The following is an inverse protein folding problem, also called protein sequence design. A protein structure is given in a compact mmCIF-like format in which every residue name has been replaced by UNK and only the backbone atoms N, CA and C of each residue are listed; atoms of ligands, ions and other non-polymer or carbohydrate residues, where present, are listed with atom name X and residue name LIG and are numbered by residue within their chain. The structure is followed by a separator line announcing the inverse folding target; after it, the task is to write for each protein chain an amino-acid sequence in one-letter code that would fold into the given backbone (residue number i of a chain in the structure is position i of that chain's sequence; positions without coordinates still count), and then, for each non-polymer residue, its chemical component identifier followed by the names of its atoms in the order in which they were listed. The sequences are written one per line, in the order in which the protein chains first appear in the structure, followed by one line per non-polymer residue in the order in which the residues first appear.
data_IF_771582316329
#
_entry.id   IF_771582316329
#
_cell.length_a   1.000
_cell.length_b   1.000
_cell.length_c   1.000
_cell.angle_alpha   90.00
_cell.angle_beta   90.00
_cell.angle_gamma   90.00
#
_symmetry.space_group_name_H-M   'P 1'
#
loop_
_entity.id
_entity.type
_entity.pdbx_description
1 polymer ?
#
# COMPACT_ATOMS: atom_id res chain seq x y z
N UNK A 1 -45.11 -57.27 -64.05
CA UNK A 1 -44.49 -56.69 -65.75
C UNK A 1 -44.17 -55.55 -65.40
N UNK A 2 -43.10 -55.01 -64.84
CA UNK A 2 -41.30 -55.24 -65.32
C UNK A 2 -40.69 -53.57 -65.50
N UNK A 3 -39.68 -53.94 -64.81
CA UNK A 3 -38.53 -52.90 -65.26
C UNK A 3 -39.00 -51.16 -64.62
N UNK A 4 -38.09 -50.92 -63.71
CA UNK A 4 -36.24 -50.49 -63.96
C UNK A 4 -35.58 -49.64 -62.80
N UNK A 5 -34.49 -49.91 -62.22
CA UNK A 5 -33.32 -49.35 -61.16
C UNK A 5 -32.65 -48.30 -61.60
N UNK A 6 -31.99 -47.19 -61.05
CA UNK A 6 -31.82 -47.07 -59.80
C UNK A 6 -31.27 -45.05 -59.83
N UNK A 7 -30.97 -44.76 -58.32
CA UNK A 7 -29.87 -44.30 -58.27
C UNK A 7 -29.98 -43.65 -56.71
N UNK A 8 -28.77 -44.46 -55.77
CA UNK A 8 -27.43 -43.71 -56.00
C UNK A 8 -27.35 -42.43 -54.59
N UNK A 9 -27.54 -42.35 -53.27
CA UNK A 9 -27.32 -41.51 -52.51
C UNK A 9 -26.44 -41.81 -51.65
N UNK A 10 -24.57 -41.63 -52.32
CA UNK A 10 -23.82 -41.91 -51.37
C UNK A 10 -23.59 -40.98 -50.31
N UNK A 11 -22.97 -41.73 -49.37
CA UNK A 11 -21.77 -40.99 -48.46
C UNK A 11 -22.33 -39.33 -47.65
N UNK A 12 -22.46 -39.31 -46.67
CA UNK A 12 -21.51 -38.95 -45.45
C UNK A 12 -21.68 -39.49 -44.38
N UNK A 13 -20.68 -40.25 -43.78
CA UNK A 13 -20.08 -40.86 -42.57
C UNK A 13 -19.23 -39.94 -41.75
N UNK A 14 -19.42 -38.79 -41.26
CA UNK A 14 -18.42 -38.10 -41.07
C UNK A 14 -17.24 -38.91 -39.75
N UNK A 15 -16.76 -38.60 -40.37
CA UNK A 15 -15.60 -39.18 -40.00
C UNK A 15 -14.83 -38.56 -38.55
N UNK A 16 -15.15 -38.42 -37.22
CA UNK A 16 -14.65 -38.46 -36.18
C UNK A 16 -13.12 -38.39 -36.08
N UNK A 17 -12.44 -37.14 -37.02
CA UNK A 17 -10.86 -37.09 -36.67
C UNK A 17 -10.47 -36.70 -35.32
N UNK A 18 -9.73 -38.08 -34.82
CA UNK A 18 -8.79 -37.88 -33.06
C UNK A 18 -8.15 -36.48 -33.59
N UNK A 19 -8.94 -35.21 -32.74
CA UNK A 19 -7.65 -33.90 -32.34
C UNK A 19 -7.13 -34.64 -31.58
N UNK A 20 -5.75 -34.44 -31.86
CA UNK A 20 -4.34 -34.84 -30.88
C UNK A 20 -3.57 -33.80 -30.26
N UNK A 21 -3.80 -33.04 -29.31
CA UNK A 21 -2.94 -32.37 -28.64
C UNK A 21 -2.29 -32.64 -27.72
N UNK A 22 -0.85 -33.41 -28.40
CA UNK A 22 0.16 -34.53 -27.53
C UNK A 22 1.16 -33.91 -28.26
N UNK A 23 1.38 -32.37 -28.64
CA UNK A 23 2.75 -31.97 -29.66
C UNK A 23 3.26 -30.77 -28.59
N UNK A 24 2.56 -30.01 -27.61
CA UNK A 24 2.47 -29.03 -26.58
C UNK A 24 3.05 -29.52 -25.43
N UNK A 25 3.16 -30.51 -25.02
CA UNK A 25 3.61 -31.14 -23.84
C UNK A 25 5.09 -31.27 -24.01
N UNK A 26 5.75 -31.34 -24.85
CA UNK A 26 7.13 -31.65 -25.14
C UNK A 26 7.80 -30.58 -24.76
N UNK A 27 7.50 -29.12 -24.82
CA UNK A 27 8.14 -27.76 -24.73
C UNK A 27 7.99 -27.48 -22.95
N UNK A 28 7.29 -28.15 -22.46
CA UNK A 28 7.04 -27.75 -20.95
C UNK A 28 7.18 -28.97 -20.23
N UNK A 29 7.90 -29.14 -19.45
CA UNK A 29 8.22 -30.27 -18.92
C UNK A 29 7.26 -30.07 -17.46
N UNK A 30 5.88 -31.21 -17.04
CA UNK A 30 5.26 -31.11 -16.00
C UNK A 30 6.20 -31.25 -15.00
N UNK A 31 7.62 -31.44 -14.85
CA UNK A 31 8.02 -32.17 -13.58
C UNK A 31 8.96 -30.36 -13.37
N UNK A 32 8.85 -29.30 -14.01
CA UNK A 32 9.31 -28.03 -13.50
C UNK A 32 8.80 -27.54 -12.22
N UNK A 33 7.81 -27.55 -12.32
CA UNK A 33 6.69 -27.34 -10.96
C UNK A 33 6.19 -28.31 -9.87
N UNK A 34 6.45 -29.86 -10.13
CA UNK A 34 5.22 -30.44 -9.45
C UNK A 34 7.20 -31.10 -7.72
N UNK A 35 8.20 -30.90 -8.21
CA UNK A 35 8.85 -31.09 -6.44
C UNK A 35 8.47 -30.17 -5.64
N UNK A 36 7.91 -30.76 -4.36
CA UNK A 36 7.84 -30.07 -3.03
C UNK A 36 9.35 -29.80 -3.05
N UNK A 37 9.50 -28.50 -2.25
CA UNK A 37 10.39 -27.74 -1.80
C UNK A 37 10.76 -28.41 -0.46
N UNK A 38 11.97 -28.57 -0.46
CA UNK A 38 12.63 -29.04 0.85
C UNK A 38 12.44 -28.29 2.29
N UNK A 39 11.96 -29.23 3.19
CA UNK A 39 11.31 -28.02 4.31
C UNK A 39 12.34 -26.62 4.79
N UNK A 40 13.41 -26.65 4.66
CA UNK A 40 14.55 -25.53 5.00
C UNK A 40 14.66 -24.61 4.00
N UNK A 41 14.11 -24.90 2.48
CA UNK A 41 13.95 -24.30 1.37
C UNK A 41 12.20 -23.86 1.47
N UNK A 42 11.42 -24.46 2.28
CA UNK A 42 10.28 -23.76 2.42
C UNK A 42 10.33 -22.54 3.40
N UNK A 43 10.69 -22.84 4.24
CA UNK A 43 10.99 -21.76 5.53
C UNK A 43 11.49 -20.52 4.90
N UNK A 44 12.92 -20.76 4.23
CA UNK A 44 13.83 -19.32 3.66
C UNK A 44 12.45 -18.69 2.42
N UNK A 45 11.64 -19.39 2.03
CA UNK A 45 10.95 -18.91 1.12
C UNK A 45 10.32 -18.01 1.58
N UNK A 46 9.33 -18.54 2.70
CA UNK A 46 8.40 -17.92 3.61
C UNK A 46 8.90 -16.52 4.39
N UNK A 47 10.20 -16.92 5.11
CA UNK A 47 10.70 -15.54 5.53
C UNK A 47 10.94 -14.33 4.03
N UNK A 48 11.73 -14.83 3.35
CA UNK A 48 12.16 -13.90 1.79
C UNK A 48 10.70 -13.13 1.20
N UNK A 49 9.43 -13.96 1.13
CA UNK A 49 8.45 -13.49 1.18
C UNK A 49 7.89 -12.60 2.45
N UNK A 50 7.79 -12.40 3.53
CA UNK A 50 7.20 -12.00 4.57
C UNK A 50 8.25 -10.67 4.49
N UNK A 51 9.53 -10.86 4.31
CA UNK A 51 10.35 -9.14 4.00
C UNK A 51 10.05 -8.72 3.06
N UNK A 52 9.87 -9.66 2.13
CA UNK A 52 9.19 -8.76 0.58
C UNK A 52 7.84 -7.88 1.13
N UNK A 53 6.67 -8.48 2.05
CA UNK A 53 5.43 -8.21 1.96
C UNK A 53 5.52 -6.63 2.31
N UNK A 54 7.18 -7.07 4.01
CA UNK A 54 7.26 -5.67 5.40
C UNK A 54 7.57 -4.84 4.14
N UNK A 55 8.51 -5.16 2.68
CA UNK A 55 9.48 -4.16 1.84
C UNK A 55 8.37 -2.91 1.55
N UNK A 56 7.90 -3.85 0.57
CA UNK A 56 6.47 -3.30 0.20
C UNK A 56 5.46 -1.74 0.82
N UNK A 57 4.86 -2.59 2.09
CA UNK A 57 4.54 -1.78 2.76
C UNK A 57 4.92 -0.66 2.87
N UNK A 58 6.62 -0.54 3.68
CA UNK A 58 7.56 0.51 4.10
C UNK A 58 7.65 1.55 3.33
N UNK A 59 8.14 1.12 1.87
CA UNK A 59 7.86 1.76 0.55
C UNK A 59 6.23 2.73 0.65
N UNK A 60 5.53 2.22 0.61
CA UNK A 60 4.07 2.63 0.25
C UNK A 60 4.24 3.63 1.23
N UNK A 61 3.98 3.72 2.36
CA UNK A 61 4.16 4.37 3.95
C UNK A 61 4.93 5.62 3.37
N UNK A 62 6.26 5.13 3.20
CA UNK A 62 7.46 6.24 3.19
C UNK A 62 6.96 7.58 1.91
N UNK A 63 6.67 6.60 0.78
CA UNK A 63 5.84 7.62 -0.06
C UNK A 63 4.58 8.56 -0.10
N UNK A 64 3.87 7.68 0.90
CA UNK A 64 2.70 8.43 1.22
C UNK A 64 3.09 9.60 2.20
N UNK A 65 3.65 9.70 3.09
CA UNK A 65 4.39 10.53 3.68
C UNK A 65 5.11 11.42 3.15
N UNK A 66 5.45 11.10 2.07
CA UNK A 66 6.18 12.74 0.87
C UNK A 66 4.92 13.14 0.44
N UNK A 67 4.00 12.59 0.20
CA UNK A 67 2.81 13.08 -0.67
C UNK A 67 2.33 13.84 0.11
N UNK A 68 1.97 13.49 1.34
CA UNK A 68 0.97 14.32 2.09
C UNK A 68 1.77 15.89 2.36
N UNK A 69 3.24 15.55 2.90
CA UNK A 69 3.78 16.51 3.23
C UNK A 69 4.28 17.98 1.77
N UNK A 70 4.28 17.47 0.27
CA UNK A 70 4.09 17.70 -0.63
C UNK A 70 2.57 18.51 -0.63
N UNK A 71 2.03 18.06 -0.07
CA UNK A 71 0.35 18.94 -0.21
C UNK A 71 -0.29 19.13 0.99
N UNK A 72 0.56 19.37 2.08
CA UNK A 72 0.07 19.57 3.32
C UNK A 72 -0.72 20.85 3.33
N UNK A 73 -0.55 21.89 2.06
CA UNK A 73 -0.76 23.62 2.21
C UNK A 73 -2.21 23.16 1.53
N UNK A 74 -2.86 22.56 1.04
CA UNK A 74 -3.69 21.99 -0.59
C UNK A 74 -4.51 21.29 0.58
N UNK A 75 -4.07 19.97 1.03
CA UNK A 75 -4.67 18.94 1.49
C UNK A 75 -5.14 18.26 3.11
N UNK A 76 -5.50 18.32 3.85
CA UNK A 76 -6.03 17.72 5.18
C UNK A 76 -4.72 15.72 5.12
N UNK A 77 -4.12 15.83 5.66
CA UNK A 77 -3.53 14.62 6.42
C UNK A 77 -4.67 12.97 5.81
N UNK A 78 -5.85 13.32 6.38
CA UNK A 78 -6.80 12.46 5.79
C UNK A 78 -7.23 11.98 4.68
N UNK A 79 -7.25 13.14 4.17
CA UNK A 79 -7.68 13.24 2.59
C UNK A 79 -6.55 12.79 2.01
N UNK A 80 -5.60 13.62 1.87
CA UNK A 80 -4.51 12.72 1.81
C UNK A 80 -4.00 11.61 1.74
N UNK A 81 -3.95 10.39 2.57
CA UNK A 81 -3.57 9.19 2.44
C UNK A 81 -5.06 8.52 1.37
N UNK A 82 -6.47 9.50 1.59
CA UNK A 82 -7.10 8.41 0.82
C UNK A 82 -6.80 8.87 -0.55
N UNK A 83 -6.14 10.24 -1.45
CA UNK A 83 -5.88 10.89 -2.46
C UNK A 83 -4.88 9.44 -3.23
N UNK A 84 -3.63 9.31 -2.24
CA UNK A 84 -2.37 8.72 -2.09
C UNK A 84 -2.90 6.74 -2.45
N UNK A 85 -3.83 6.55 -1.77
CA UNK A 85 -3.95 5.07 -1.80
C UNK A 85 -5.03 4.58 -2.96
N UNK A 86 -6.04 6.04 -3.58
CA UNK A 86 -6.66 5.73 -4.86
C UNK A 86 -5.58 5.91 -5.95
N UNK A 87 -4.56 7.30 -5.83
CA UNK A 87 -4.06 7.35 -6.96
C UNK A 87 -3.07 6.41 -7.43
N UNK A 88 -2.18 5.67 -6.32
CA UNK A 88 -1.63 4.35 -6.61
C UNK A 88 -2.23 3.28 -7.05
N UNK A 89 -3.53 2.79 -7.10
CA UNK A 89 -4.48 1.61 -7.14
C UNK A 89 -3.66 0.93 -5.84
N UNK A 90 -4.07 0.96 -4.80
CA UNK A 90 -3.17 0.41 -3.76
C UNK A 90 -4.49 -1.01 -3.42
N UNK A 91 -3.93 -1.98 -2.98
CA UNK A 91 -5.53 -3.24 -3.14
C UNK A 91 -5.69 -3.21 -1.45
N UNK A 92 -6.68 -3.63 -1.33
CA UNK A 92 -7.00 -4.42 -0.28
C UNK A 92 -6.30 -5.33 0.28
N UNK A 93 -5.95 -6.52 1.52
CA UNK A 93 -5.62 -5.27 2.26
C UNK A 93 -4.78 -4.54 2.84
N UNK A 94 -4.02 -4.36 1.98
CA UNK A 94 -2.71 -3.50 2.18
C UNK A 94 -3.05 -1.96 2.21
N UNK A 95 -4.25 -1.59 1.36
CA UNK A 95 -4.04 -0.19 1.61
C UNK A 95 -4.38 0.38 2.64
N UNK A 96 -5.58 -0.43 3.79
CA UNK A 96 -5.51 -0.58 5.02
C UNK A 96 -4.08 -0.38 5.87
N UNK A 97 -3.31 -1.43 5.82
CA UNK A 97 -2.24 -1.13 6.39
C UNK A 97 -1.27 0.07 6.04
N UNK A 98 -0.91 0.57 4.71
CA UNK A 98 -0.24 1.42 4.66
C UNK A 98 -1.15 2.99 5.42
N UNK A 99 -2.23 3.12 5.53
CA UNK A 99 -3.19 3.74 5.95
C UNK A 99 -2.75 4.27 7.45
N UNK A 100 -3.13 2.84 8.36
CA UNK A 100 -2.61 2.83 9.64
C UNK A 100 -1.28 2.56 10.14
N UNK A 101 -0.30 2.86 9.22
CA UNK A 101 0.92 3.11 9.69
C UNK A 101 1.66 4.69 9.30
N UNK A 102 0.63 4.94 7.93
CA UNK A 102 0.90 6.30 7.70
C UNK A 102 1.00 7.16 9.27
N UNK A 103 -0.42 7.14 9.58
CA UNK A 103 -0.94 7.48 10.50
C UNK A 103 -0.36 7.58 11.75
N UNK A 104 0.09 6.46 12.48
CA UNK A 104 0.97 6.05 13.57
C UNK A 104 2.31 6.70 13.17
N UNK A 105 3.23 6.80 12.16
CA UNK A 105 4.15 8.06 12.16
C UNK A 105 3.71 9.30 12.32
N UNK A 106 2.77 9.49 11.10
CA UNK A 106 2.40 11.60 12.27
C UNK A 106 1.72 11.55 13.21
N UNK A 107 1.63 10.64 13.85
CA UNK A 107 1.06 10.67 15.37
C UNK A 107 2.59 10.44 16.35
N UNK A 108 3.16 9.95 15.66
CA UNK A 108 4.74 10.18 16.53
C UNK A 108 5.15 11.45 16.30
N UNK A 109 5.04 12.08 15.10
CA UNK A 109 5.56 13.47 15.60
C UNK A 109 4.86 14.44 15.99
N UNK A 110 3.59 14.37 15.72
CA UNK A 110 2.84 15.29 16.63
C UNK A 110 2.59 15.19 18.03
N UNK A 111 2.79 13.96 18.85
CA UNK A 111 2.94 13.72 20.41
C UNK A 111 4.06 14.14 21.12
N UNK A 112 5.26 14.39 20.08
CA UNK A 112 6.33 14.72 21.17
C UNK A 112 6.18 16.71 21.25
N UNK A 113 5.52 17.05 20.61
CA UNK A 113 4.88 18.38 20.76
C UNK A 113 4.60 19.09 21.60
N UNK A 114 3.24 18.22 21.92
CA UNK A 114 2.02 17.90 23.31
C UNK A 114 3.13 17.67 24.62
N UNK A 115 3.83 16.56 24.38
CA UNK A 115 4.38 16.10 26.13
C UNK A 115 5.33 17.32 26.37
N UNK A 116 6.03 18.17 25.13
CA UNK A 116 6.88 19.15 25.55
C UNK A 116 5.71 20.55 26.15
N UNK A 117 4.82 20.80 25.29
CA UNK A 117 4.32 21.75 25.50
C UNK A 117 3.57 21.25 26.87
N UNK A 118 3.22 20.17 27.69
CA UNK A 118 2.99 20.38 28.78
C UNK A 118 3.90 19.90 29.88
N UNK A 119 5.37 20.80 29.71
CA UNK A 119 6.18 20.55 30.71
C UNK A 119 6.04 20.67 32.08
N UNK A 120 7.44 20.05 32.72
CA UNK A 120 7.12 19.70 34.02
C UNK A 120 6.71 20.72 35.02
N UNK A 121 5.34 21.27 35.07
CA UNK A 121 5.18 22.84 35.72
C UNK A 121 3.56 23.08 35.77
N UNK A 122 2.81 22.10 34.69
CA UNK A 122 1.52 22.92 35.24
C UNK A 122 0.49 21.70 35.91
N UNK A 123 0.08 21.70 37.50
CA UNK A 123 -0.46 20.66 38.42
C UNK A 123 -1.54 20.33 37.29
N UNK A 124 -2.09 19.27 37.49
CA UNK A 124 -3.36 18.71 36.47
C UNK A 124 -4.41 18.96 37.73
N UNK A 125 -4.83 20.15 37.41
CA UNK A 125 -6.84 20.65 37.78
C UNK A 125 -7.53 20.07 37.44
N UNK A 126 -8.07 19.04 37.77
CA UNK A 126 -9.40 18.55 37.27
C UNK A 126 -10.49 19.21 36.55
N UNK A 127 -11.57 18.99 35.76
CA UNK A 127 -12.79 19.58 35.32
C UNK A 127 -13.42 20.17 36.19
N UNK A 128 -13.81 21.79 36.33
CA UNK A 128 -14.70 21.80 36.92
C UNK A 128 -15.60 23.56 36.31
N UNK A 129 -16.30 23.84 35.71
CA UNK A 129 -17.41 25.25 35.40
C UNK A 129 -16.65 26.00 34.92
N UNK A 130 -17.42 25.85 33.66
CA UNK A 130 -18.47 26.91 32.71
C UNK A 130 -17.80 28.43 33.14
N UNK A 131 -17.81 29.56 32.03
CA UNK A 131 -18.04 30.94 32.63
C UNK A 131 -17.24 31.89 31.33
N UNK A 132 -17.83 32.55 30.57
CA UNK A 132 -17.37 33.95 30.38
C UNK A 132 -16.58 34.10 29.22
N UNK A 133 -16.84 34.57 28.04
CA UNK A 133 -16.75 35.60 27.01
C UNK A 133 -15.74 36.63 27.33
N UNK A 134 -14.66 36.70 26.21
CA UNK A 134 -13.88 38.43 26.27
C UNK A 134 -12.91 37.89 25.12
N UNK A 135 -12.62 38.26 24.25
CA UNK A 135 -12.64 39.61 23.22
C UNK A 135 -11.14 39.87 22.38
N UNK A 136 -10.96 40.08 21.44
CA UNK A 136 -9.80 40.90 20.80
C UNK A 136 -8.71 40.52 20.91
N UNK A 137 -7.43 39.66 19.79
CA UNK A 137 -6.90 40.74 19.14
C UNK A 137 -5.96 39.77 18.44
N UNK A 138 -5.10 40.65 17.12
CA UNK A 138 -4.90 40.24 15.79
C UNK A 138 -3.32 39.93 15.88
N UNK A 139 -3.09 39.26 14.72
CA UNK A 139 -2.40 39.05 14.35
C UNK A 139 -0.94 38.83 14.59
N UNK A 140 -0.38 37.36 14.88
CA UNK A 140 0.84 37.28 15.53
C UNK A 140 2.16 35.81 14.79
N UNK A 141 2.22 36.06 13.55
CA UNK A 141 2.79 34.47 12.72
C UNK A 141 3.68 34.38 13.61
N UNK A 142 4.66 33.53 14.20
CA UNK A 142 5.91 33.60 14.36
C UNK A 142 6.67 33.75 13.35
N UNK A 143 7.54 34.64 12.56
CA UNK A 143 8.48 33.86 11.75
C UNK A 143 9.98 33.20 11.96
N UNK A 144 9.83 31.84 11.18
CA UNK A 144 10.88 31.16 11.05
C UNK A 144 11.88 31.80 10.62
N UNK A 145 12.98 31.68 11.58
CA UNK A 145 14.33 32.11 11.60
C UNK A 145 15.20 31.07 10.73
N UNK A 146 15.08 30.90 9.30
CA UNK A 146 16.09 30.08 8.90
C UNK A 146 17.48 29.93 9.08
N UNK A 147 17.90 30.60 9.50
CA UNK A 147 19.41 30.46 9.87
C UNK A 147 19.84 29.88 10.96
N UNK A 148 18.93 29.62 11.93
CA UNK A 148 18.86 28.34 13.59
C UNK A 148 19.01 27.09 12.91
N UNK A 149 18.12 26.85 11.47
CA UNK A 149 18.56 25.08 11.25
C UNK A 149 19.59 24.74 10.31
N UNK A 150 20.23 26.00 9.61
CA UNK A 150 20.99 25.93 8.87
C UNK A 150 22.67 25.75 9.91
N UNK A 151 22.65 26.17 10.99
CA UNK A 151 23.49 26.38 11.94
C UNK A 151 23.65 24.73 12.76
N UNK A 152 22.84 24.23 12.44
CA UNK A 152 22.42 22.86 13.13
C UNK A 152 22.75 21.31 12.75
N UNK A 153 22.92 22.09 11.49
CA UNK A 153 23.26 20.84 10.56
C UNK A 153 24.86 21.11 9.84
N UNK A 154 25.13 21.88 10.54
CA UNK A 154 27.00 21.98 10.02
C UNK A 154 28.09 21.45 10.93
N UNK A 155 27.03 21.42 12.74
CA UNK A 155 27.30 21.02 13.70
C UNK A 155 27.43 19.80 13.81
N UNK A 156 26.66 18.84 12.89
CA UNK A 156 26.66 17.40 12.72
C UNK A 156 27.28 16.75 11.86
N UNK A 157 28.42 17.62 11.62
CA UNK A 157 28.93 17.38 10.06
C UNK A 157 30.56 17.52 10.00
N UNK A 158 30.57 18.09 11.38
CA UNK A 158 32.32 18.08 11.73
C UNK A 158 32.09 17.05 12.74
#
# INVERSE_FOLDING_TARGET
MTVARPAHVAGSRIARSPTSPRMLGKLFPEAIFSRKLPPAAERRLRLAQARAEESIVRAHVDNALMFMDTLAEDLPFDRAIDTYIRVMGIPEPLASTVATRALVVLGQDLVPFRRRQRGPGTPATAPAAQGAEGDGDDGGKPRLRLDDAAEARRRRRA
#
